data_IF_117497267139
#
_entry.id   IF_117497267139
#
_cell.length_a   1.000
_cell.length_b   1.000
_cell.length_c   1.000
_cell.angle_alpha   90.00
_cell.angle_beta   90.00
_cell.angle_gamma   90.00
#
_symmetry.space_group_name_H-M   'P 1'
#
loop_
_entity.id
_entity.type
_entity.pdbx_description
1 polymer ?
#
# COMPACT_ATOMS: atom_id res chain seq x y z
N UNK A 1 -12.32 1.59 20.58
CA UNK A 1 -11.57 1.46 18.75
C UNK A 1 -12.00 -0.27 18.25
N UNK A 2 -12.25 -0.19 16.95
CA UNK A 2 -12.20 -1.79 16.80
C UNK A 2 -11.32 -1.45 15.58
N UNK A 3 -10.52 -2.74 15.37
CA UNK A 3 -9.62 -2.58 14.66
C UNK A 3 -10.09 -3.74 13.52
N UNK A 4 -10.18 -2.93 12.29
CA UNK A 4 -10.65 -4.20 10.77
C UNK A 4 -9.67 -4.64 9.99
N UNK A 5 -9.68 -5.33 9.95
CA UNK A 5 -8.58 -6.47 9.27
C UNK A 5 -8.85 -5.74 7.50
N UNK A 6 -7.16 -5.33 7.22
CA UNK A 6 -7.20 -4.67 5.83
C UNK A 6 -6.06 -5.84 5.16
N UNK A 7 -6.98 -6.04 4.16
CA UNK A 7 -5.99 -7.63 3.20
C UNK A 7 -6.16 -6.41 1.88
N UNK A 8 -5.34 -6.42 1.41
CA UNK A 8 -5.79 -6.59 -0.27
C UNK A 8 -4.46 -7.66 -1.14
N UNK A 9 -5.12 -7.63 -2.26
CA UNK A 9 -3.68 -8.31 -3.45
C UNK A 9 -4.37 -7.44 -4.34
N UNK A 10 -3.04 -7.01 -4.59
CA UNK A 10 -3.30 -5.99 -5.94
C UNK A 10 -2.38 -7.09 -7.58
N UNK A 11 -3.24 -7.24 -8.09
CA UNK A 11 -1.96 -7.95 -9.67
C UNK A 11 -2.35 -6.87 -10.56
N UNK A 12 -1.43 -6.60 -11.51
CA UNK A 12 -1.04 -6.10 -12.66
C UNK A 12 -0.03 -7.08 -13.80
N UNK A 13 -0.31 -6.47 -14.92
CA UNK A 13 0.56 -7.13 -15.84
C UNK A 13 0.95 -5.68 -16.57
N UNK A 14 2.84 -6.35 -16.33
CA UNK A 14 3.59 -4.89 -16.78
C UNK A 14 3.97 -4.81 -18.20
N UNK A 15 3.15 -3.16 -18.89
CA UNK A 15 4.04 -3.18 -19.78
C UNK A 15 4.84 -2.51 -20.67
N UNK A 16 6.03 -3.07 -19.93
CA UNK A 16 7.19 -3.10 -20.29
C UNK A 16 7.80 -1.39 -19.65
N UNK A 17 6.98 -0.76 -19.26
CA UNK A 17 7.66 0.79 -18.54
C UNK A 17 9.03 0.61 -17.53
N UNK A 18 9.45 1.54 -17.79
CA UNK A 18 11.15 1.49 -17.05
C UNK A 18 10.79 1.68 -15.36
N UNK A 19 9.34 2.44 -15.23
CA UNK A 19 8.53 2.39 -13.87
C UNK A 19 7.45 2.11 -14.15
N UNK A 20 7.43 1.05 -13.30
CA UNK A 20 6.10 0.39 -13.11
C UNK A 20 5.11 0.57 -11.80
N UNK A 21 3.88 1.24 -12.22
CA UNK A 21 3.49 1.98 -10.54
C UNK A 21 2.16 0.92 -10.16
N UNK A 22 1.91 0.29 -8.82
CA UNK A 22 0.87 -0.20 -8.53
C UNK A 22 0.19 0.94 -7.32
N UNK A 23 -0.77 1.25 -7.27
CA UNK A 23 -1.25 1.98 -6.74
C UNK A 23 -2.72 1.55 -6.12
N UNK A 24 -2.95 0.69 -4.67
CA UNK A 24 -3.39 0.75 -3.13
C UNK A 24 -5.09 1.97 -3.51
N UNK A 25 -5.79 1.71 -2.88
CA UNK A 25 -6.91 2.12 -2.80
C UNK A 25 -6.42 3.74 -1.85
N UNK A 26 -7.01 4.61 -1.96
CA UNK A 26 -7.02 6.39 -1.24
C UNK A 26 -7.54 5.58 0.38
N UNK A 27 -7.14 5.73 1.65
CA UNK A 27 -7.61 5.72 2.57
C UNK A 27 -8.84 6.77 2.79
N UNK A 28 -10.08 6.32 3.07
CA UNK A 28 -11.36 7.27 3.44
C UNK A 28 -11.41 8.08 4.78
N UNK A 29 -11.59 9.12 4.84
CA UNK A 29 -11.83 10.11 5.37
C UNK A 29 -12.29 9.51 7.19
N UNK A 30 -11.14 10.37 8.02
CA UNK A 30 -11.76 10.40 9.16
C UNK A 30 -11.34 8.45 9.41
N UNK A 31 -10.11 7.70 8.48
CA UNK A 31 -9.72 6.65 8.53
C UNK A 31 -8.32 6.93 8.80
N UNK A 32 -7.72 5.52 9.68
CA UNK A 32 -6.12 5.45 9.71
C UNK A 32 -6.02 3.95 9.21
N UNK A 33 -5.17 3.73 8.27
CA UNK A 33 -4.50 2.54 7.70
C UNK A 33 -3.28 2.06 8.56
N UNK A 34 -3.30 1.47 8.79
CA UNK A 34 -1.90 0.95 10.03
C UNK A 34 -1.20 -0.44 8.50
N UNK A 35 -0.41 -0.26 7.92
CA UNK A 35 0.30 -1.37 7.06
C UNK A 35 1.01 -2.06 7.79
N UNK A 36 1.20 -3.29 8.00
CA UNK A 36 1.96 -4.43 8.89
C UNK A 36 3.10 -5.42 8.00
N UNK A 37 2.54 -5.51 6.89
CA UNK A 37 3.34 -6.44 6.34
C UNK A 37 2.80 -5.78 4.77
N UNK A 38 4.00 -5.61 3.77
CA UNK A 38 3.78 -5.72 1.98
C UNK A 38 4.60 -6.86 1.39
N UNK A 39 3.99 -7.80 0.73
CA UNK A 39 4.53 -8.65 -0.29
C UNK A 39 4.57 -7.90 -1.70
N UNK A 40 5.75 -8.56 -2.26
CA UNK A 40 6.33 -7.87 -3.75
C UNK A 40 6.59 -8.88 -4.38
N UNK A 41 5.93 -9.55 -5.32
CA UNK A 41 6.53 -10.57 -6.24
C UNK A 41 6.47 -10.04 -8.14
N UNK A 42 7.50 -10.42 -8.60
CA UNK A 42 7.16 -10.62 -10.00
C UNK A 42 7.62 -12.08 -10.49
N UNK A 43 6.92 -13.18 -11.35
CA UNK A 43 6.72 -13.84 -11.36
C UNK A 43 7.45 -14.50 -12.62
N UNK A 44 7.84 -13.81 -13.49
CA UNK A 44 8.54 -14.02 -14.46
C UNK A 44 9.98 -13.72 -14.73
N UNK A 45 10.41 -12.58 -14.14
CA UNK A 45 11.75 -11.84 -14.67
C UNK A 45 12.31 -11.21 -13.82
N UNK A 46 13.29 -11.55 -13.63
CA UNK A 46 13.92 -10.40 -12.72
C UNK A 46 14.15 -9.09 -12.98
N UNK A 47 14.17 -8.57 -12.24
CA UNK A 47 13.92 -6.52 -12.33
C UNK A 47 14.97 -5.82 -11.48
N UNK A 48 14.79 -4.17 -11.64
CA UNK A 48 15.98 -3.39 -11.14
C UNK A 48 15.89 -3.44 -9.75
N UNK A 49 14.35 -2.59 -9.42
CA UNK A 49 14.36 -2.32 -7.93
C UNK A 49 13.08 -2.56 -7.66
N UNK A 50 12.93 -2.55 -6.04
CA UNK A 50 11.07 -2.56 -5.59
C UNK A 50 11.80 -1.42 -4.12
N UNK A 51 10.47 -0.45 -4.81
CA UNK A 51 10.35 1.03 -3.86
C UNK A 51 8.53 0.52 -3.21
N UNK A 52 8.51 1.10 -1.36
CA UNK A 52 7.32 0.48 -1.23
C UNK A 52 6.99 1.87 -0.62
N UNK A 53 5.99 2.89 -0.63
CA UNK A 53 5.86 3.78 0.10
C UNK A 53 4.10 4.44 0.27
N UNK A 54 3.69 5.70 0.34
CA UNK A 54 2.59 6.29 0.36
C UNK A 54 2.31 7.57 -0.20
N UNK A 55 1.61 7.91 -0.90
CA UNK A 55 1.65 9.26 -1.33
C UNK A 55 -0.38 9.65 -1.91
N UNK A 56 -0.26 10.35 -2.67
CA UNK A 56 -1.79 11.20 -3.39
C UNK A 56 -1.43 9.97 -4.73
N UNK A 57 -0.93 9.77 -5.28
CA UNK A 57 -0.75 9.52 -6.46
C UNK A 57 0.71 9.15 -6.73
N UNK A 58 1.29 8.63 -7.63
CA UNK A 58 2.81 8.06 -8.48
C UNK A 58 3.62 8.97 -8.00
N UNK A 59 2.87 10.91 -8.31
CA UNK A 59 3.86 11.83 -8.90
C UNK A 59 4.46 12.58 -7.12
N UNK A 60 3.48 11.96 -6.37
CA UNK A 60 3.50 12.62 -4.97
C UNK A 60 3.80 11.48 -3.99
N UNK A 61 5.10 10.89 -3.46
CA UNK A 61 5.04 9.69 -3.04
C UNK A 61 6.34 9.78 -1.73
N UNK A 62 5.49 9.32 -0.55
CA UNK A 62 6.65 9.46 0.36
C UNK A 62 7.30 7.85 0.47
N UNK A 63 8.47 7.85 0.22
CA UNK A 63 9.18 6.14 -0.49
C UNK A 63 9.59 5.81 1.58
N UNK A 64 8.88 5.15 1.63
CA UNK A 64 9.69 3.91 3.10
C UNK A 64 10.63 2.86 2.90
N UNK A 65 11.02 2.14 2.14
CA UNK A 65 11.56 0.95 1.49
C UNK A 65 11.93 1.14 0.36
N UNK A 66 13.12 0.93 0.29
CA UNK A 66 13.52 -0.02 -1.26
C UNK A 66 14.48 -1.73 -1.01
N UNK A 67 14.50 -2.18 -2.35
CA UNK A 67 14.82 -3.49 -2.81
C UNK A 67 15.64 -3.64 -4.02
N UNK A 68 16.79 -3.33 -3.92
CA UNK A 68 17.83 -3.27 -4.96
C UNK A 68 17.84 -5.35 -5.39
N UNK A 69 17.73 -5.35 -6.83
CA UNK A 69 17.80 -6.23 -8.07
C UNK A 69 16.98 -7.95 -7.62
N UNK A 70 15.91 -7.47 -7.12
CA UNK A 70 14.87 -8.40 -7.29
C UNK A 70 14.78 -9.56 -7.78
N UNK A 71 14.56 -10.71 -7.98
CA UNK A 71 14.68 -12.14 -8.61
C UNK A 71 13.53 -12.26 -8.76
N UNK A 72 13.52 -12.95 -9.83
CA UNK A 72 11.97 -13.93 -10.45
C UNK A 72 11.16 -14.50 -9.39
N UNK A 73 9.97 -14.83 -9.28
CA UNK A 73 9.23 -16.08 -8.28
C UNK A 73 9.84 -15.50 -7.19
N UNK A 74 10.38 -14.69 -6.81
CA UNK A 74 10.70 -14.73 -5.24
C UNK A 74 9.67 -13.27 -4.23
N UNK A 75 9.28 -13.95 -3.26
CA UNK A 75 8.22 -13.05 -2.36
C UNK A 75 9.09 -11.92 -1.74
N UNK A 76 9.01 -11.02 -2.26
CA UNK A 76 10.17 -9.83 -1.56
C UNK A 76 9.02 -9.25 -0.41
N UNK A 77 9.77 -9.31 0.99
CA UNK A 77 8.91 -8.48 2.52
C UNK A 77 9.19 -7.39 2.69
N UNK A 78 8.24 -6.72 3.43
CA UNK A 78 8.16 -5.42 4.17
C UNK A 78 7.43 -5.45 5.38
N UNK A 79 8.04 -5.81 6.33
CA UNK A 79 7.29 -6.19 7.71
C UNK A 79 7.53 -4.95 8.70
N UNK A 80 8.15 -3.79 8.45
CA UNK A 80 7.83 -2.76 9.27
C UNK A 80 6.42 -2.36 9.30
N UNK A 81 5.95 -1.54 10.27
CA UNK A 81 4.99 -0.63 10.47
C UNK A 81 4.57 0.36 9.62
N UNK A 82 3.79 0.96 8.56
CA UNK A 82 3.84 1.86 8.09
C UNK A 82 1.81 2.66 7.98
N UNK A 83 2.30 3.64 8.99
CA UNK A 83 1.51 4.37 8.75
C UNK A 83 0.43 4.99 7.40
N UNK A 84 -0.55 4.94 7.11
CA UNK A 84 -0.84 5.89 5.53
C UNK A 84 -2.19 6.60 6.27
N UNK A 85 -1.64 7.78 5.78
CA UNK A 85 -2.63 9.05 6.33
C UNK A 85 -4.00 8.92 5.46
N UNK A 86 -5.09 9.52 5.44
CA UNK A 86 -6.55 9.71 4.91
C UNK A 86 -5.96 10.22 3.81
N UNK A 87 -6.72 10.40 2.78
CA UNK A 87 -6.49 10.75 1.22
C UNK A 87 -4.75 10.13 0.57
N UNK A 88 -3.97 9.55 1.52
CA UNK A 88 -2.80 8.66 1.04
C UNK A 88 -3.33 7.52 0.36
N UNK A 89 -2.91 6.68 -0.44
CA UNK A 89 -2.93 5.61 -0.66
C UNK A 89 -1.04 4.37 -0.73
N UNK A 90 -0.87 3.71 -0.42
CA UNK A 90 -0.20 2.73 -0.70
C UNK A 90 0.33 2.85 -1.97
N UNK A 91 1.79 2.76 -2.63
CA UNK A 91 2.12 3.65 -3.69
C UNK A 91 3.49 2.18 -3.88
N UNK A 92 3.34 1.22 -4.73
CA UNK A 92 4.63 0.35 -4.93
C UNK A 92 4.80 0.46 -6.49
N UNK A 93 6.68 0.64 -6.50
CA UNK A 93 6.98 0.56 -7.68
C UNK A 93 7.90 0.00 -8.04
N UNK A 94 7.42 -0.80 -9.02
CA UNK A 94 8.85 -2.05 -9.28
C UNK A 94 9.44 -1.18 -10.84
N UNK A 95 10.75 -1.18 -10.74
CA UNK A 95 11.88 -0.70 -12.06
C UNK A 95 12.48 -1.87 -12.55
N UNK A 96 12.13 -1.67 -13.87
CA UNK A 96 12.88 -2.29 -15.01
C UNK A 96 11.61 -3.86 -15.16
N UNK A 97 10.99 -3.98 -14.66
CA UNK A 97 9.79 -5.11 -15.38
C UNK A 97 9.66 -4.94 -16.49
N UNK A 98 9.92 -6.62 -17.42
CA UNK A 98 9.41 -6.97 -18.69
C UNK A 98 7.75 -6.57 -18.98
N UNK A 99 7.68 -6.62 -20.18
CA UNK A 99 6.39 -6.13 -20.68
C UNK A 99 5.63 -8.16 -20.50
N UNK A 100 4.50 -8.19 -19.84
CA UNK A 100 3.61 -9.41 -20.22
C UNK A 100 4.18 -9.91 -18.55
N UNK A 101 5.49 -9.58 -17.63
CA UNK A 101 5.63 -9.92 -16.38
C UNK A 101 4.14 -9.68 -15.98
N UNK A 102 3.77 -10.95 -14.68
CA UNK A 102 2.54 -10.86 -13.93
C UNK A 102 3.25 -10.53 -12.18
N UNK A 103 2.45 -9.21 -12.01
CA UNK A 103 3.31 -8.43 -11.03
C UNK A 103 1.76 -9.17 -9.89
N UNK A 104 2.48 -9.50 -8.87
CA UNK A 104 1.69 -9.31 -7.45
C UNK A 104 2.22 -8.52 -6.20
N UNK A 105 1.39 -7.75 -5.56
CA UNK A 105 1.51 -7.16 -4.42
C UNK A 105 0.23 -7.54 -2.80
N UNK A 106 0.90 -8.19 -1.91
CA UNK A 106 -0.07 -8.44 -1.23
C UNK A 106 0.06 -7.25 -0.14
N UNK A 107 -1.06 -6.73 0.42
CA UNK A 107 -0.63 -5.86 1.45
C UNK A 107 -1.74 -6.35 3.12
N UNK A 108 -1.39 -6.32 4.68
CA UNK A 108 -2.21 -6.57 4.94
C UNK A 108 -1.85 -5.58 6.44
N UNK A 109 -2.79 -5.43 7.21
CA UNK A 109 -2.90 -4.72 8.00
C UNK A 109 -4.11 -4.06 8.82
N UNK A 110 -4.41 -3.48 9.18
CA UNK A 110 -5.57 -2.89 9.86
C UNK A 110 -6.06 -1.76 9.71
N UNK A 111 -7.43 -1.33 9.85
CA UNK A 111 -7.99 -0.03 9.92
C UNK A 111 -9.16 0.10 10.98
N UNK A 112 -8.64 1.89 11.28
CA UNK A 112 -10.09 2.31 12.38
C UNK A 112 -10.16 3.66 12.55
N UNK A 113 -11.48 3.90 12.87
CA UNK A 113 -12.07 4.99 12.61
C UNK A 113 -11.53 5.80 13.49
N UNK A 114 -11.10 7.46 12.88
CA UNK A 114 -10.95 8.52 14.06
C UNK A 114 -12.09 8.68 14.80
N UNK A 115 -11.55 8.90 15.94
CA UNK A 115 -12.74 9.64 17.26
C UNK A 115 -12.74 10.99 16.79
N UNK A 116 -13.57 12.02 16.43
CA UNK A 116 -13.50 13.44 16.68
C UNK A 116 -14.39 14.06 17.68
N UNK A 117 -13.31 14.65 18.35
CA UNK A 117 -14.02 15.15 19.66
C UNK A 117 -15.94 15.65 19.14
N UNK A 118 -15.62 16.52 18.32
CA UNK A 118 -17.30 17.12 18.06
C UNK A 118 -18.38 16.13 17.81
N UNK A 119 -17.80 15.30 17.43
CA UNK A 119 -18.92 13.92 16.70
C UNK A 119 -19.05 12.91 17.71
N UNK A 120 -17.92 12.62 18.79
CA UNK A 120 -18.71 12.55 20.27
C UNK A 120 -19.64 13.08 21.38
N UNK A 121 -19.40 14.49 21.11
CA UNK A 121 -20.47 15.11 22.07
C UNK A 121 -21.41 15.38 21.36
N UNK A 122 -21.38 15.17 19.80
CA UNK A 122 -23.03 15.41 19.19
C UNK A 122 -23.74 14.11 19.69
N UNK A 123 -22.99 12.83 19.63
CA UNK A 123 -23.59 11.79 19.29
C UNK A 123 -24.57 11.66 21.17
N UNK A 124 -23.28 11.86 21.95
CA UNK A 124 -23.53 11.98 23.55
C UNK A 124 -25.09 12.77 23.65
N UNK A 125 -25.21 13.51 22.99
CA UNK A 125 -25.80 14.61 23.19
C UNK A 125 -27.45 13.69 22.90
N UNK A 126 -27.62 13.44 21.69
CA UNK A 126 -28.41 12.60 21.10
C UNK A 126 -29.21 11.71 21.53
N UNK A 127 -27.78 11.08 22.15
CA UNK A 127 -28.32 9.48 23.31
C UNK A 127 -28.88 10.20 24.56
N UNK A 128 -28.23 11.21 24.80
CA UNK A 128 -28.43 12.01 26.66
C UNK A 128 -30.22 12.39 26.09
#
# INVERSE_FOLDING_TARGET
>A
MEKIPYIRHLKAVSDGAALFYMLDNPVPSSTWLCVQHITVEDETTNFDQIRVGQGTDEFSVHWWEDRPVPAAGVLYEFEELFFVQEGHRVVIRLDGTTADDRLNVWIDGYTWEKVLPGRQFRHRAREG
#
